data_IF_706350608167
#
_entry.id   IF_706350608167
#
_cell.length_a   1.000
_cell.length_b   1.000
_cell.length_c   1.000
_cell.angle_alpha   90.00
_cell.angle_beta   90.00
_cell.angle_gamma   90.00
#
_symmetry.space_group_name_H-M   'P 1'
#
loop_
_entity.id
_entity.type
_entity.pdbx_description
1 polymer ?
#
# COMPACT_ATOMS: atom_id res chain seq x y z
N UNK A 1 -16.96 -24.87 -0.50
CA UNK A 1 -16.73 -24.04 0.23
C UNK A 1 -17.42 -23.21 -0.52
N UNK A 2 -17.39 -22.00 0.26
CA UNK A 2 -17.82 -20.64 -0.38
C UNK A 2 -16.91 -19.85 -0.72
N UNK A 3 -16.48 -19.13 -1.31
CA UNK A 3 -15.29 -18.13 -1.73
C UNK A 3 -16.48 -16.85 -1.57
N UNK A 4 -15.06 -16.28 -1.13
CA UNK A 4 -15.67 -14.58 -1.00
C UNK A 4 -15.84 -14.11 -2.52
N UNK A 5 -16.77 -13.07 -2.95
CA UNK A 5 -17.05 -12.17 -4.61
C UNK A 5 -15.86 -11.72 -4.33
N UNK A 6 -15.23 -11.52 -5.52
CA UNK A 6 -14.32 -10.79 -5.79
C UNK A 6 -14.87 -9.64 -6.53
N UNK A 7 -14.19 -8.78 -6.56
CA UNK A 7 -14.56 -7.64 -7.23
C UNK A 7 -13.88 -8.22 -8.49
N UNK A 8 -14.57 -7.09 -9.96
CA UNK A 8 -14.20 -7.77 -11.63
C UNK A 8 -12.77 -7.03 -11.20
N UNK A 9 -12.18 -7.89 -12.32
CA UNK A 9 -10.54 -7.27 -12.70
C UNK A 9 -11.05 -5.94 -13.92
N UNK A 10 -11.90 -5.81 -13.97
CA UNK A 10 -12.15 -4.44 -15.16
C UNK A 10 -11.61 -3.77 -14.55
N UNK A 11 -12.22 -3.32 -13.26
CA UNK A 11 -12.39 -1.92 -12.00
C UNK A 11 -11.05 -1.97 -11.96
N UNK A 12 -10.46 -3.22 -11.99
CA UNK A 12 -8.59 -2.82 -11.14
C UNK A 12 -8.02 -2.38 -12.59
N UNK A 13 -7.90 -1.22 -13.07
CA UNK A 13 -7.26 -1.16 -14.31
C UNK A 13 -5.89 -0.14 -14.60
N UNK A 14 -5.84 -0.06 -13.08
CA UNK A 14 -4.76 1.02 -12.90
C UNK A 14 -3.12 0.64 -12.54
N UNK A 15 -1.60 0.69 -12.13
CA UNK A 15 -0.77 1.14 -11.78
C UNK A 15 0.31 1.82 -11.03
N UNK A 16 0.96 1.21 -10.27
CA UNK A 16 1.61 1.63 -9.26
C UNK A 16 2.99 1.41 -9.20
N UNK A 17 3.84 2.36 -8.61
CA UNK A 17 5.27 1.76 -8.26
C UNK A 17 5.54 1.48 -6.72
N UNK A 18 5.47 0.86 -6.13
CA UNK A 18 6.05 0.96 -4.86
C UNK A 18 7.32 1.30 -4.32
N UNK A 19 7.89 1.67 -3.47
CA UNK A 19 9.08 2.02 -3.26
C UNK A 19 9.26 1.18 -1.85
N UNK A 20 9.92 -0.42 -1.53
CA UNK A 20 9.76 -0.40 0.09
C UNK A 20 11.24 -0.23 0.24
N UNK A 21 11.62 0.69 1.40
CA UNK A 21 12.89 0.75 2.21
C UNK A 21 13.31 -0.37 3.02
N UNK A 22 14.30 -1.24 3.02
CA UNK A 22 14.71 -1.76 4.25
C UNK A 22 16.26 -1.41 4.18
N UNK A 23 16.45 -1.51 5.98
CA UNK A 23 17.83 -1.48 6.60
C UNK A 23 18.10 -2.97 6.66
N UNK A 24 19.41 -2.69 6.15
CA UNK A 24 20.60 -3.87 6.29
C UNK A 24 21.41 -3.81 7.14
N UNK A 25 21.49 -5.12 7.89
CA UNK A 25 22.63 -5.56 9.00
C UNK A 25 24.03 -5.15 8.75
N UNK A 26 24.26 -4.81 7.66
CA UNK A 26 25.86 -4.32 7.35
C UNK A 26 25.59 -2.64 7.58
N UNK A 27 26.80 -2.41 7.67
CA UNK A 27 27.12 -1.00 8.02
C UNK A 27 27.93 -0.39 7.17
N UNK A 28 27.63 1.00 6.92
CA UNK A 28 28.83 1.74 5.82
C UNK A 28 30.25 1.92 6.60
N UNK A 29 31.07 2.52 6.03
CA UNK A 29 32.28 3.11 6.50
C UNK A 29 32.30 3.86 7.86
N UNK A 30 30.97 4.47 7.48
CA UNK A 30 30.87 5.57 8.69
C UNK A 30 29.93 4.98 9.97
N UNK A 31 29.48 3.70 9.69
CA UNK A 31 28.87 3.26 11.13
C UNK A 31 27.36 3.28 11.16
N UNK A 32 27.02 3.79 9.61
CA UNK A 32 25.77 3.87 9.69
C UNK A 32 24.98 2.63 9.13
N UNK A 33 23.53 2.43 9.17
CA UNK A 33 23.02 1.06 8.53
C UNK A 33 23.02 1.45 6.94
N UNK A 34 22.92 0.62 6.11
CA UNK A 34 22.98 0.89 4.78
C UNK A 34 21.45 0.16 4.55
N UNK A 35 20.71 1.22 3.74
CA UNK A 35 19.21 1.07 3.63
C UNK A 35 19.22 1.07 2.33
N UNK A 36 18.49 -0.27 1.42
CA UNK A 36 18.18 -0.54 0.27
C UNK A 36 16.60 -0.32 0.18
N UNK A 37 16.51 -0.16 -1.38
CA UNK A 37 15.32 0.98 -1.39
C UNK A 37 15.07 -0.55 -3.07
N UNK A 38 13.63 -1.10 -2.99
CA UNK A 38 13.33 -2.06 -4.01
C UNK A 38 11.69 -1.10 -4.61
N UNK A 39 11.84 -1.06 -5.88
CA UNK A 39 10.79 -0.35 -6.90
C UNK A 39 10.14 -1.81 -7.46
N UNK A 40 9.09 -1.69 -6.92
CA UNK A 40 8.25 -2.80 -7.52
C UNK A 40 7.05 -2.03 -8.19
N UNK A 41 6.63 -2.51 -9.79
CA UNK A 41 5.85 -2.56 -10.57
C UNK A 41 4.49 -3.05 -9.80
N UNK A 42 3.12 -2.75 -9.47
CA UNK A 42 2.10 -2.99 -9.34
C UNK A 42 1.10 -2.78 -10.07
N UNK A 43 0.69 -3.84 -10.87
CA UNK A 43 -0.91 -3.61 -11.69
C UNK A 43 -2.25 -4.38 -11.29
N UNK A 44 -3.12 -3.69 -12.14
CA UNK A 44 -4.94 -4.51 -11.41
C UNK A 44 -4.74 -3.91 -9.92
N UNK A 45 -4.49 -2.56 -9.88
CA UNK A 45 -4.68 -1.69 -8.47
C UNK A 45 -6.08 -1.02 -8.83
N UNK A 46 -6.91 -0.66 -7.90
CA UNK A 46 -7.33 0.50 -7.68
C UNK A 46 -7.04 2.29 -6.62
N UNK A 47 -6.91 2.99 -7.74
CA UNK A 47 -6.34 4.19 -7.18
C UNK A 47 -7.80 5.70 -6.52
N UNK A 48 -8.01 5.51 -5.32
CA UNK A 48 -9.05 6.35 -5.54
C UNK A 48 -8.77 7.50 -4.36
N UNK A 49 -8.75 8.35 -5.31
CA UNK A 49 -8.24 10.03 -4.82
C UNK A 49 -9.45 10.77 -4.31
N UNK A 50 -9.30 10.70 -2.41
CA UNK A 50 -10.13 11.33 -1.51
C UNK A 50 -9.39 11.41 -0.62
N UNK A 51 -10.08 12.87 0.14
CA UNK A 51 -9.40 13.29 1.26
C UNK A 51 -10.18 12.58 2.97
N UNK A 52 -9.15 12.10 3.25
CA UNK A 52 -9.37 11.60 4.64
C UNK A 52 -8.96 12.15 5.94
N UNK A 53 -9.70 12.35 6.71
CA UNK A 53 -9.59 13.69 8.01
C UNK A 53 -9.46 12.76 9.16
N UNK A 54 -8.53 13.27 10.29
CA UNK A 54 -8.57 12.33 11.75
C UNK A 54 -8.52 13.60 12.72
N UNK A 55 -9.37 13.42 13.42
CA UNK A 55 -9.29 14.41 14.91
C UNK A 55 -10.76 14.65 15.05
N UNK A 56 -11.13 15.79 15.47
CA UNK A 56 -12.31 16.22 15.81
C UNK A 56 -12.85 17.60 15.42
N UNK A 57 -13.80 18.13 15.05
CA UNK A 57 -14.34 19.58 14.25
C UNK A 57 -13.30 20.49 15.00
N UNK A 58 -12.63 20.33 15.84
CA UNK A 58 -11.53 21.80 15.93
C UNK A 58 -9.80 21.36 15.75
N UNK A 59 -9.80 20.15 15.35
CA UNK A 59 -8.40 19.98 15.57
C UNK A 59 -8.47 18.59 13.97
N UNK A 60 -9.17 18.99 13.23
CA UNK A 60 -8.90 18.43 11.97
C UNK A 60 -7.59 18.19 11.18
N UNK A 61 -6.78 17.08 11.15
CA UNK A 61 -5.23 16.22 10.01
C UNK A 61 -5.80 16.07 8.90
N UNK A 62 -5.63 16.11 7.70
CA UNK A 62 -5.69 14.94 6.84
C UNK A 62 -4.64 14.27 6.89
N UNK A 63 -4.88 12.97 7.05
CA UNK A 63 -4.10 11.46 6.97
C UNK A 63 -3.98 11.19 5.18
N UNK A 64 -4.87 11.27 4.58
CA UNK A 64 -4.63 10.53 3.17
C UNK A 64 -5.31 11.74 2.26
N UNK A 65 -4.51 11.18 1.27
CA UNK A 65 -5.46 12.03 -0.29
C UNK A 65 -5.59 10.99 -1.12
N UNK A 66 -5.03 9.92 -0.14
CA UNK A 66 -5.71 8.36 -1.51
C UNK A 66 -5.87 7.77 -1.05
N UNK A 67 -6.46 6.45 -1.43
CA UNK A 67 -6.80 5.42 -0.98
C UNK A 67 -6.19 4.01 -2.13
N UNK A 68 -5.19 3.30 -1.91
CA UNK A 68 -4.35 2.38 -3.00
C UNK A 68 -5.43 1.11 -2.50
N UNK A 69 -6.37 0.48 -2.90
CA UNK A 69 -6.58 -0.92 -3.18
C UNK A 69 -5.99 -1.78 -3.79
N UNK A 70 -5.32 -2.86 -3.55
CA UNK A 70 -4.47 -4.14 -3.79
C UNK A 70 -5.79 -5.39 -3.38
N UNK A 71 -5.77 -6.02 -4.18
CA UNK A 71 -6.71 -7.57 -4.27
C UNK A 71 -5.94 -8.65 -4.61
N UNK A 72 -5.93 -9.70 -3.83
CA UNK A 72 -5.69 -11.07 -3.58
C UNK A 72 -6.00 -11.52 -5.02
N UNK A 73 -5.25 -12.37 -6.07
CA UNK A 73 -5.71 -12.86 -7.08
C UNK A 73 -5.91 -11.95 -8.37
N UNK A 74 -6.09 -10.67 -7.91
CA UNK A 74 -6.16 -9.77 -8.98
C UNK A 74 -5.19 -8.68 -9.25
N UNK A 75 -4.32 -8.10 -8.17
CA UNK A 75 -3.59 -7.71 -8.55
C UNK A 75 -2.24 -8.44 -8.75
N UNK A 76 -1.22 -8.01 -9.73
CA UNK A 76 -0.19 -8.30 -9.58
C UNK A 76 1.39 -7.78 -10.28
N UNK A 77 2.22 -8.00 -9.90
CA UNK A 77 2.60 -8.99 -8.47
C UNK A 77 1.87 -8.49 -7.56
N UNK A 78 1.43 -9.67 -6.23
CA UNK A 78 0.73 -9.25 -5.47
C UNK A 78 1.69 -8.79 -4.29
N UNK A 79 2.67 -7.57 -3.81
CA UNK A 79 3.42 -7.58 -3.34
C UNK A 79 3.26 -7.70 -1.25
N UNK A 80 3.93 -8.18 -0.94
CA UNK A 80 3.95 -8.46 0.43
C UNK A 80 4.05 -7.24 1.68
N UNK A 81 2.91 -6.71 2.04
CA UNK A 81 2.92 -5.64 2.68
C UNK A 81 2.15 -5.94 4.23
N UNK A 82 3.23 -4.71 5.25
CA UNK A 82 3.40 -4.92 6.57
C UNK A 82 3.22 -3.72 7.23
N UNK A 83 3.06 -3.56 8.45
CA UNK A 83 3.04 -2.52 9.32
C UNK A 83 4.22 -1.50 9.01
N UNK A 84 5.29 -2.46 8.41
CA UNK A 84 7.23 -2.23 8.37
C UNK A 84 6.56 -1.32 7.06
N UNK A 85 5.78 -0.92 6.07
CA UNK A 85 5.60 -0.22 4.79
C UNK A 85 5.22 0.93 5.15
N UNK A 86 4.62 1.20 6.33
CA UNK A 86 3.94 2.77 6.51
C UNK A 86 5.33 3.70 6.12
N UNK A 87 5.42 4.62 5.74
CA UNK A 87 6.60 5.73 5.64
C UNK A 87 6.96 5.48 4.10
N UNK A 88 6.88 4.40 3.85
CA UNK A 88 7.41 3.83 1.92
C UNK A 88 6.40 4.67 1.18
N UNK A 89 6.94 4.71 -0.02
CA UNK A 89 6.52 6.07 -1.07
C UNK A 89 5.74 4.85 -2.29
N UNK A 90 4.53 5.62 -2.66
CA UNK A 90 4.00 5.29 -3.87
C UNK A 90 3.85 5.91 -4.94
N UNK A 91 4.14 5.78 -6.40
CA UNK A 91 4.32 6.68 -7.42
C UNK A 91 3.45 6.44 -7.91
N UNK A 92 2.40 7.23 -8.89
CA UNK A 92 1.09 7.27 -9.54
C UNK A 92 0.98 8.28 -10.07
N UNK A 93 0.86 8.24 -11.46
CA UNK A 93 0.89 9.27 -12.45
C UNK A 93 1.05 10.22 -12.35
N UNK A 94 3.03 10.15 -12.25
CA UNK A 94 3.89 11.28 -11.93
C UNK A 94 3.79 11.92 -10.36
N UNK A 95 2.67 11.64 -9.46
CA UNK A 95 2.62 12.15 -8.03
C UNK A 95 3.46 10.87 -7.76
N UNK A 96 3.84 11.43 -6.35
CA UNK A 96 4.74 10.56 -5.26
C UNK A 96 3.93 10.69 -3.74
N UNK A 97 3.56 10.15 -3.32
CA UNK A 97 3.19 9.69 -2.00
C UNK A 97 3.51 8.96 -0.57
N UNK A 98 2.97 9.34 0.18
CA UNK A 98 3.72 8.39 1.51
C UNK A 98 2.71 7.83 2.15
N UNK A 99 3.35 6.60 2.19
CA UNK A 99 2.10 5.68 3.12
C UNK A 99 1.73 5.74 4.36
N UNK A 100 0.62 6.48 4.87
CA UNK A 100 0.44 6.38 6.25
C UNK A 100 -0.12 5.93 7.12
N UNK A 101 -1.03 4.94 6.63
CA UNK A 101 -1.68 3.76 7.14
C UNK A 101 -1.81 2.99 6.59
N UNK A 102 -2.28 1.53 7.14
CA UNK A 102 -2.62 0.08 6.21
C UNK A 102 -3.44 -0.96 6.95
N UNK A 103 -4.14 -0.77 5.75
CA UNK A 103 -5.40 -2.04 6.53
C UNK A 103 -5.38 -3.18 5.41
N UNK A 104 -5.26 -3.88 6.68
CA UNK A 104 -5.26 -5.35 6.12
C UNK A 104 -6.70 -5.89 6.58
N UNK A 105 -6.98 -6.73 5.02
CA UNK A 105 -8.71 -7.33 4.83
C UNK A 105 -8.33 -8.86 4.60
N UNK A 106 -8.46 -9.35 5.91
CA UNK A 106 -8.11 -11.04 5.63
C UNK A 106 -9.21 -11.80 4.98
N UNK A 107 -9.41 -12.89 4.42
CA UNK A 107 -9.99 -13.64 4.05
C UNK A 107 -10.72 -14.68 5.13
N UNK A 108 -11.96 -14.60 5.37
CA UNK A 108 -12.56 -14.91 6.69
C UNK A 108 -12.76 -16.28 6.44
N UNK A 109 -12.78 -16.95 5.16
CA UNK A 109 -12.63 -17.90 5.09
C UNK A 109 -11.65 -19.46 4.40
N UNK A 110 -10.54 -18.59 5.01
CA UNK A 110 -9.48 -19.05 4.44
C UNK A 110 -8.02 -18.01 5.05
N UNK A 111 -6.96 -18.71 5.03
CA UNK A 111 -5.68 -18.19 5.69
C UNK A 111 -4.70 -17.18 4.57
N UNK A 112 -5.84 -16.19 4.55
CA UNK A 112 -4.41 -15.66 3.48
C UNK A 112 -5.00 -13.77 3.46
N UNK A 113 -4.61 -12.90 3.05
CA UNK A 113 -5.05 -11.54 2.76
C UNK A 113 -5.82 -11.62 1.50
N UNK A 114 -6.87 -11.02 1.88
CA UNK A 114 -8.11 -11.03 0.34
C UNK A 114 -7.62 -9.16 0.11
N UNK A 115 -7.17 -8.47 1.04
CA UNK A 115 -6.95 -7.22 0.11
C UNK A 115 -6.07 -6.29 0.96
N UNK A 116 -5.83 -5.49 0.76
CA UNK A 116 -4.79 -4.21 1.49
C UNK A 116 -5.28 -2.96 1.32
N UNK A 117 -5.76 -2.23 1.81
CA UNK A 117 -5.72 -0.56 1.76
C UNK A 117 -5.06 -0.21 2.52
N UNK A 118 -4.26 1.09 0.99
CA UNK A 118 -2.89 1.44 1.58
C UNK A 118 -3.48 3.07 1.29
N UNK A 119 -3.65 3.76 2.60
CA UNK A 119 -4.27 5.04 2.77
C UNK A 119 -2.53 6.18 2.52
N UNK A 120 -2.85 6.84 1.46
CA UNK A 120 -1.46 7.80 1.24
C UNK A 120 -1.30 9.38 1.54
N UNK A 121 -0.69 9.85 1.54
CA UNK A 121 -0.74 11.33 1.38
C UNK A 121 0.54 12.05 0.72
#
# INVERSE_FOLDING_TARGET
MVNLPRISKKLCNQSIEIIQTSISDETDDWGKPIKSEKTTQVNNVIVQEQTIYSGNSNSRVITANAVVFLFAGITDPMPKISRENVGNKIKYDGKEWTITNIVVNQDPFGKGVYSYELEVL
#
